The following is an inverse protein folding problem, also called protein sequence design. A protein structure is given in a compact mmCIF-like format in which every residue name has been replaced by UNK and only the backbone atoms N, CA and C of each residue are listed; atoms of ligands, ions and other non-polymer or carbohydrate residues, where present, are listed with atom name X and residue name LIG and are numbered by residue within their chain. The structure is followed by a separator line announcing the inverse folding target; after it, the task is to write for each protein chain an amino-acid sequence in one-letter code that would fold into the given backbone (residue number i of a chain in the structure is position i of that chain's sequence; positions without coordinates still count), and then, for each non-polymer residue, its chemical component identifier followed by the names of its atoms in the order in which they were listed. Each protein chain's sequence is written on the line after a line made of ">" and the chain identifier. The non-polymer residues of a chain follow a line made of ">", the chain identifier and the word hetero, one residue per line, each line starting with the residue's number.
data_IF_453906211333
#
_entry.id   IF_453906211333
#
_cell.length_a   1.000
_cell.length_b   1.000
_cell.length_c   1.000
_cell.angle_alpha   90.00
_cell.angle_beta   90.00
_cell.angle_gamma   90.00
#
_symmetry.space_group_name_H-M   'P 1'
#
loop_
_entity.id
_entity.type
_entity.pdbx_description
1 polymer ?
#
# COMPACT_ATOMS: atom_id res chain seq x y z
N UNK A 1 3.09 -15.86 -8.16
CA UNK A 1 2.47 -15.00 -8.49
C UNK A 1 2.31 -13.64 -8.04
N UNK A 2 2.21 -12.84 -9.16
CA UNK A 2 2.46 -11.54 -8.11
C UNK A 2 1.25 -11.21 -7.72
N UNK A 3 1.17 -10.75 -6.65
CA UNK A 3 -0.07 -10.28 -6.13
C UNK A 3 -0.27 -8.70 -6.48
N UNK A 4 -1.61 -8.27 -6.55
CA UNK A 4 -2.39 -6.72 -7.10
C UNK A 4 -3.41 -6.89 -6.14
N UNK A 5 -2.53 -5.10 -6.20
CA UNK A 5 -3.45 -4.43 -4.61
C UNK A 5 -3.85 -3.56 -5.13
N UNK A 6 -5.59 -3.18 -4.87
CA UNK A 6 -6.63 -2.09 -6.06
C UNK A 6 -6.38 -1.31 -4.53
N UNK A 7 -6.44 0.13 -4.75
CA UNK A 7 -6.45 0.83 -3.91
C UNK A 7 -8.11 2.25 -4.16
N UNK A 8 -8.73 2.09 -3.15
CA UNK A 8 -10.27 1.79 -3.39
C UNK A 8 -10.99 2.71 -2.29
N UNK A 9 -11.78 4.00 -2.05
CA UNK A 9 -12.35 4.54 -1.16
C UNK A 9 -13.99 4.18 -0.72
N UNK A 10 -14.29 3.01 -1.07
CA UNK A 10 -15.49 2.93 -0.57
C UNK A 10 -16.00 0.98 -0.57
N UNK A 11 -16.76 0.66 0.43
CA UNK A 11 -17.20 -0.50 0.34
C UNK A 11 -17.75 -1.46 -0.75
N UNK A 12 -17.77 -0.60 -1.22
CA UNK A 12 -18.68 -1.21 -3.19
C UNK A 12 -17.77 -1.01 -4.01
N UNK A 13 -16.77 -0.70 -4.16
CA UNK A 13 -15.91 -0.14 -4.97
C UNK A 13 -14.82 -1.69 -4.56
N UNK A 14 -14.48 -2.19 -3.29
CA UNK A 14 -14.01 -3.16 -2.98
C UNK A 14 -14.52 -4.55 -3.79
N UNK A 15 -15.87 -4.61 -3.54
CA UNK A 15 -16.94 -5.71 -4.30
C UNK A 15 -16.60 -5.93 -5.83
N UNK A 16 -16.32 -4.15 -6.30
CA UNK A 16 -15.97 -4.62 -7.85
C UNK A 16 -14.71 -4.73 -7.88
N UNK A 17 -13.52 -4.61 -7.34
CA UNK A 17 -12.17 -4.84 -7.51
C UNK A 17 -11.76 -6.24 -7.22
N UNK A 18 -12.67 -7.06 -6.02
CA UNK A 18 -12.84 -8.56 -6.02
C UNK A 18 -13.42 -8.91 -7.48
N UNK A 19 -14.35 -8.70 -7.58
CA UNK A 19 -15.09 -9.40 -8.34
C UNK A 19 -13.97 -9.23 -9.99
N UNK A 20 -13.39 -8.16 -10.19
CA UNK A 20 -12.23 -7.82 -11.43
C UNK A 20 -11.37 -8.82 -11.02
N UNK A 21 -11.19 -9.86 -10.00
CA UNK A 21 -10.25 -10.42 -9.49
C UNK A 21 -9.35 -9.92 -8.79
N UNK A 22 -9.21 -9.11 -8.29
CA UNK A 22 -8.52 -8.47 -7.11
C UNK A 22 -7.76 -9.08 -5.92
N UNK A 23 -6.63 -9.26 -5.64
CA UNK A 23 -6.17 -10.21 -4.53
C UNK A 23 -6.33 -9.72 -3.30
N UNK A 24 -6.11 -8.44 -3.26
CA UNK A 24 -5.96 -7.62 -2.12
C UNK A 24 -6.70 -6.00 -2.48
N UNK A 25 -7.04 -5.02 -1.16
CA UNK A 25 -6.84 -3.81 -1.55
C UNK A 25 -6.88 -2.92 -0.54
N UNK A 26 -6.11 -1.98 -0.45
CA UNK A 26 -5.86 -0.72 -0.07
C UNK A 26 -7.15 0.07 0.43
N UNK A 27 -7.58 0.35 1.30
CA UNK A 27 -8.76 1.08 1.76
C UNK A 27 -8.44 2.33 2.43
N UNK A 28 -8.72 3.14 1.73
CA UNK A 28 -8.76 4.84 2.50
C UNK A 28 -10.19 5.46 2.09
N UNK A 29 -10.12 6.87 2.11
CA UNK A 29 -10.90 7.75 1.87
C UNK A 29 -10.58 9.18 1.44
N UNK A 30 -11.22 9.53 0.56
CA UNK A 30 -10.54 11.35 0.10
C UNK A 30 -8.71 10.76 -0.95
N UNK A 31 -8.88 9.75 -1.85
CA UNK A 31 -7.75 9.92 -2.69
C UNK A 31 -7.48 10.58 -3.55
N UNK A 32 -8.44 11.78 -3.95
CA UNK A 32 -8.06 13.13 -4.28
C UNK A 32 -6.87 13.99 -3.83
N UNK A 33 -6.71 14.19 -1.85
CA UNK A 33 -5.81 14.34 -1.16
C UNK A 33 -4.28 13.54 -0.81
N UNK A 34 -4.08 12.24 -1.35
CA UNK A 34 -3.60 11.19 -1.35
C UNK A 34 -3.95 9.70 -0.47
N UNK A 35 -5.29 10.00 0.29
CA UNK A 35 -5.75 9.12 0.96
C UNK A 35 -5.72 9.28 2.60
N UNK A 36 -6.61 9.52 3.37
CA UNK A 36 -6.66 9.16 4.63
C UNK A 36 -7.42 8.15 5.29
N UNK A 37 -7.24 8.13 6.58
CA UNK A 37 -7.56 6.92 7.36
C UNK A 37 -9.34 6.55 7.17
N UNK A 38 -10.09 5.35 6.80
CA UNK A 38 -11.22 5.72 7.05
C UNK A 38 -12.50 5.78 7.89
N UNK A 39 -13.80 5.93 8.46
CA UNK A 39 -14.34 5.63 9.71
C UNK A 39 -14.55 4.10 9.67
N UNK A 40 -14.36 3.76 11.23
CA UNK A 40 -14.95 2.48 11.51
C UNK A 40 -15.85 1.65 10.91
N UNK A 41 -17.15 2.29 10.85
CA UNK A 41 -18.52 2.01 10.06
C UNK A 41 -18.31 1.47 8.54
N UNK A 42 -16.94 2.31 7.45
CA UNK A 42 -16.69 2.01 6.62
C UNK A 42 -15.65 1.13 6.70
N UNK A 43 -14.90 0.49 7.89
CA UNK A 43 -13.47 -0.49 7.97
C UNK A 43 -14.74 -1.82 8.49
N UNK A 44 -15.79 -1.47 9.16
CA UNK A 44 -16.77 -3.06 9.36
C UNK A 44 -17.49 -3.39 7.78
N UNK A 45 -18.06 -2.28 7.26
CA UNK A 45 -18.33 -2.92 5.91
C UNK A 45 -17.63 -3.09 4.68
N UNK A 46 -16.31 -2.59 4.74
CA UNK A 46 -15.11 -2.99 3.99
C UNK A 46 -14.68 -4.51 3.86
N UNK A 47 -14.39 -4.93 5.63
CA UNK A 47 -14.21 -6.66 5.68
C UNK A 47 -15.39 -7.42 5.46
N UNK A 48 -17.21 -7.15 5.28
CA UNK A 48 -17.76 -7.64 4.38
C UNK A 48 -17.84 -8.04 3.13
N UNK A 49 -17.20 -7.77 2.48
CA UNK A 49 -16.90 -7.61 1.13
C UNK A 49 -15.38 -7.49 0.64
N UNK A 50 -14.27 -7.74 1.76
CA UNK A 50 -13.39 -8.39 1.38
C UNK A 50 -12.74 -9.04 0.02
N UNK A 51 -11.51 -9.32 -0.64
CA UNK A 51 -10.68 -9.76 -1.20
C UNK A 51 -10.20 -10.87 -0.04
N UNK A 52 -10.11 -12.34 -0.87
CA UNK A 52 -8.78 -13.29 0.93
C UNK A 52 -7.70 -13.05 0.70
N UNK A 53 -6.91 -12.70 0.30
CA UNK A 53 -5.68 -11.69 0.29
C UNK A 53 -5.73 -10.45 1.13
N UNK A 54 -6.66 -9.98 1.36
CA UNK A 54 -7.30 -8.98 3.03
C UNK A 54 -7.18 -7.68 2.52
N UNK A 55 -7.44 -6.64 3.61
CA UNK A 55 -7.81 -5.54 3.46
C UNK A 55 -6.23 -4.54 4.33
N UNK A 56 -5.73 -3.67 3.48
CA UNK A 56 -4.88 -3.10 4.00
C UNK A 56 -5.58 -1.36 4.39
N UNK A 57 -5.24 -1.27 5.45
CA UNK A 57 -5.93 0.01 5.69
C UNK A 57 -5.14 0.89 5.87
N UNK A 58 -5.42 2.01 5.14
CA UNK A 58 -4.61 3.30 5.15
C UNK A 58 -4.95 4.46 6.44
N UNK A 59 -3.38 4.78 7.46
CA UNK A 59 -4.00 5.23 8.35
C UNK A 59 -3.02 6.21 8.45
N UNK A 60 -3.70 7.56 8.18
CA UNK A 60 -2.84 8.97 7.97
C UNK A 60 -4.23 10.15 8.47
N UNK A 61 -3.53 10.85 8.99
CA UNK A 61 -4.70 12.04 10.05
C UNK A 61 -5.03 13.06 9.37
N UNK A 62 -4.28 13.98 7.99
CA UNK A 62 -4.50 15.07 7.66
C UNK A 62 -3.45 14.74 6.09
N UNK A 63 -3.97 15.79 5.58
CA UNK A 63 -3.51 15.41 3.99
C UNK A 63 -2.09 16.52 3.74
N UNK A 64 -1.48 16.68 2.84
CA UNK A 64 -0.39 18.03 2.88
C UNK A 64 1.28 16.64 2.87
N UNK A 65 2.12 17.37 3.39
CA UNK A 65 3.23 16.56 3.94
C UNK A 65 2.99 15.53 4.88
N UNK A 66 4.41 14.44 5.37
CA UNK A 66 4.68 13.17 6.19
C UNK A 66 5.15 13.83 6.94
N UNK A 67 5.42 15.12 7.76
CA UNK A 67 6.20 15.41 8.66
C UNK A 67 5.36 15.79 9.94
N UNK A 68 4.99 15.05 10.69
CA UNK A 68 3.81 15.18 12.09
C UNK A 68 4.70 15.41 12.93
N UNK A 69 3.37 16.06 13.88
CA UNK A 69 3.87 16.28 15.47
C UNK A 69 3.86 15.51 16.53
N UNK A 70 4.40 15.64 17.55
CA UNK A 70 4.18 14.52 18.63
C UNK A 70 3.09 13.83 18.65
N UNK A 71 1.90 15.28 18.79
CA UNK A 71 0.50 15.02 18.99
C UNK A 71 -0.52 14.03 17.61
N UNK A 72 -0.27 14.31 16.75
CA UNK A 72 -0.16 13.99 15.75
C UNK A 72 0.45 12.54 15.37
N UNK A 73 0.94 12.04 16.02
CA UNK A 73 2.39 10.68 15.67
C UNK A 73 1.60 9.89 16.70
N UNK A 74 1.15 10.46 17.85
CA UNK A 74 0.07 9.85 19.03
C UNK A 74 -1.34 9.47 18.08
N UNK A 75 -1.62 10.24 17.53
CA UNK A 75 -3.04 9.77 17.13
C UNK A 75 -3.07 9.03 16.05
N UNK A 76 -1.79 8.92 15.17
CA UNK A 76 -1.68 7.84 14.67
C UNK A 76 -1.87 6.28 14.88
N UNK A 77 -0.63 6.29 16.09
CA UNK A 77 -1.03 5.24 17.01
C UNK A 77 -1.91 4.72 17.22
N UNK A 78 -2.43 5.81 17.81
CA UNK A 78 -3.77 5.66 18.37
C UNK A 78 -5.28 4.79 17.95
N UNK A 79 -5.49 5.60 16.45
CA UNK A 79 -6.21 4.64 15.20
C UNK A 79 -5.51 3.62 15.14
N UNK A 80 -4.16 3.31 14.97
CA UNK A 80 -3.40 1.46 14.50
C UNK A 80 -3.78 1.24 15.48
N UNK A 81 -3.95 1.31 16.68
CA UNK A 81 -4.59 0.24 18.19
C UNK A 81 -6.16 0.39 17.75
N UNK A 82 -6.73 1.50 18.25
CA UNK A 82 -8.39 1.44 17.32
C UNK A 82 -8.80 0.47 16.31
N UNK A 83 -8.33 0.50 15.02
CA UNK A 83 -8.58 -0.25 14.00
C UNK A 83 -7.88 -1.44 14.28
N UNK A 84 -7.36 -2.41 14.92
CA UNK A 84 -6.61 -3.17 15.52
C UNK A 84 -7.28 -4.25 16.08
N UNK A 85 -8.12 -3.18 17.21
CA UNK A 85 -9.23 -4.05 17.59
C UNK A 85 -10.31 -4.61 16.95
N UNK A 86 -10.72 -3.40 15.97
CA UNK A 86 -12.02 -3.25 15.52
C UNK A 86 -11.91 -4.43 14.40
N UNK A 87 -10.80 -4.62 14.20
CA UNK A 87 -10.78 -5.44 12.78
C UNK A 87 -10.23 -7.37 13.35
N UNK A 88 -9.74 -7.47 15.05
CA UNK A 88 -9.41 -8.81 15.35
C UNK A 88 -10.48 -9.95 15.42
N UNK A 89 -11.19 -10.12 14.83
CA UNK A 89 -11.78 -11.10 14.09
C UNK A 89 -12.55 -11.18 13.03
N UNK A 90 -11.64 -10.54 12.01
CA UNK A 90 -11.75 -10.27 10.86
C UNK A 90 -11.58 -11.89 10.02
N UNK A 91 -12.11 -12.29 9.37
CA UNK A 91 -12.41 -13.58 8.28
C UNK A 91 -11.67 -13.19 7.10
N UNK A 92 -10.18 -12.08 6.53
CA UNK A 92 -9.46 -11.93 6.10
C UNK A 92 -8.56 -11.31 6.70
N UNK A 93 -7.23 -11.34 6.18
CA UNK A 93 -5.93 -10.78 6.70
C UNK A 93 -6.34 -9.40 7.03
N UNK A 94 -5.86 -8.70 7.56
CA UNK A 94 -5.89 -6.98 7.69
C UNK A 94 -4.48 -6.22 8.04
N UNK A 95 -4.09 -5.26 7.48
CA UNK A 95 -2.64 -4.63 7.60
C UNK A 95 -3.43 -3.53 7.56
N UNK A 96 -1.74 -2.55 8.06
CA UNK A 96 -1.75 -0.65 8.05
C UNK A 96 -0.87 -0.74 7.26
N UNK A 97 -1.27 1.24 6.70
CA UNK A 97 -0.28 1.34 6.23
C UNK A 97 -0.47 2.32 6.51
N UNK A 98 1.09 3.03 7.33
CA UNK A 98 1.20 4.50 7.48
C UNK A 98 2.54 4.86 7.15
N UNK A 99 3.07 5.84 7.20
CA UNK A 99 4.32 6.81 7.47
C UNK A 99 4.64 8.04 8.24
N UNK A 100 5.42 7.83 8.70
CA UNK A 100 6.00 9.49 9.26
C UNK A 100 7.51 9.73 8.49
N UNK A 101 8.16 10.92 8.03
CA UNK A 101 9.32 11.51 7.87
C UNK A 101 9.41 12.82 8.56
N UNK A 102 11.02 12.89 9.11
CA UNK A 102 11.42 14.12 9.91
C UNK A 102 11.65 15.29 8.64
N UNK A 103 11.70 16.31 9.34
CA UNK A 103 12.12 17.75 8.43
C UNK A 103 13.25 17.36 7.61
N UNK A 104 14.12 16.64 7.55
CA UNK A 104 15.37 16.52 6.81
C UNK A 104 14.74 14.97 5.79
N UNK A 105 13.65 14.40 5.72
CA UNK A 105 12.93 13.60 5.27
C UNK A 105 13.53 12.08 5.35
N UNK A 106 14.19 11.87 6.12
CA UNK A 106 14.47 10.66 6.85
C UNK A 106 13.33 10.08 7.24
N UNK A 107 13.23 8.93 7.69
CA UNK A 107 12.07 8.06 7.94
C UNK A 107 12.43 8.26 10.13
N UNK A 108 11.03 8.81 10.50
CA UNK A 108 11.00 8.89 11.95
C UNK A 108 10.98 7.74 12.35
N UNK A 109 12.21 7.07 13.14
CA UNK A 109 12.14 5.64 13.49
C UNK A 109 11.94 5.34 14.41
N UNK A 110 11.92 6.31 15.55
CA UNK A 110 10.86 6.81 16.69
C UNK A 110 9.36 6.35 16.57
N UNK A 111 8.78 6.84 15.22
CA UNK A 111 7.30 7.11 15.54
C UNK A 111 6.84 5.72 14.68
N UNK A 112 8.09 5.48 13.63
CA UNK A 112 7.63 4.13 13.33
C UNK A 112 8.01 2.96 13.56
N UNK A 113 8.63 2.34 14.77
CA UNK A 113 8.79 1.66 15.76
C UNK A 113 7.43 1.57 16.57
N UNK A 114 7.03 2.79 16.97
CA UNK A 114 5.51 3.02 17.90
C UNK A 114 4.61 2.39 17.31
N UNK A 115 4.33 3.08 15.58
CA UNK A 115 3.36 1.97 14.66
C UNK A 115 3.42 1.04 14.48
N UNK A 116 4.81 0.57 14.28
CA UNK A 116 4.78 -1.22 14.47
C UNK A 116 4.56 -1.86 15.73
N UNK A 117 4.70 -1.21 17.36
CA UNK A 117 4.14 -2.03 18.59
C UNK A 117 3.16 -2.22 18.44
N UNK A 118 2.08 -0.85 18.10
CA UNK A 118 0.82 -0.66 17.85
C UNK A 118 -0.04 -1.60 16.90
N UNK A 119 0.74 -1.69 15.91
CA UNK A 119 -0.18 -2.69 14.73
C UNK A 119 0.56 -4.43 15.28
N UNK A 120 1.17 -4.68 16.16
CA UNK A 120 1.52 -6.07 16.85
C UNK A 120 1.80 -6.76 15.38
N UNK A 121 1.12 -7.90 15.26
CA UNK A 121 1.85 -9.20 14.35
C UNK A 121 1.08 -8.26 12.83
N UNK A 122 0.22 -7.63 12.99
CA UNK A 122 -0.33 -7.65 11.64
C UNK A 122 0.50 -6.91 10.71
N UNK A 123 0.45 -7.42 9.20
CA UNK A 123 0.93 -6.74 8.49
C UNK A 123 1.39 -4.85 8.43
N UNK A 124 2.25 -4.86 8.24
CA UNK A 124 2.46 -3.21 7.57
C UNK A 124 3.17 -2.92 6.91
N UNK A 125 2.99 -1.95 5.99
CA UNK A 125 3.55 -1.27 5.14
C UNK A 125 3.57 0.34 5.37
N UNK A 126 5.10 0.51 4.70
CA UNK A 126 5.00 2.06 4.76
C UNK A 126 4.92 2.61 3.43
N UNK A 127 4.27 3.61 3.54
CA UNK A 127 3.42 4.36 2.59
C UNK A 127 4.35 5.06 1.98
N UNK A 128 4.11 5.71 1.01
CA UNK A 128 4.30 6.41 -0.31
C UNK A 128 5.20 8.07 -0.09
N UNK A 129 5.00 8.04 1.37
CA UNK A 129 6.42 9.07 2.04
C UNK A 129 7.61 8.52 1.64
N UNK A 130 8.20 7.16 1.83
CA UNK A 130 9.02 6.78 1.37
C UNK A 130 9.72 7.06 -0.20
N UNK A 131 8.94 7.85 -0.83
CA UNK A 131 9.46 8.42 -2.49
C UNK A 131 9.79 9.78 -2.11
N UNK A 132 10.22 10.41 -0.87
CA UNK A 132 10.88 11.60 -0.41
C UNK A 132 11.64 11.71 -0.07
N UNK A 133 12.65 10.26 0.68
CA UNK A 133 13.34 9.57 1.39
C UNK A 133 15.19 10.04 0.76
N UNK A 134 15.89 11.06 1.34
CA UNK A 134 17.33 10.99 0.79
C UNK A 134 17.82 10.04 0.01
N UNK A 135 17.94 9.36 1.10
CA UNK A 135 18.27 7.58 0.54
C UNK A 135 17.82 6.54 1.17
N UNK A 136 17.03 6.13 -0.44
CA UNK A 136 16.69 4.82 -0.52
C UNK A 136 17.14 3.61 0.30
N UNK A 137 18.18 3.02 0.11
CA UNK A 137 19.11 2.53 0.22
C UNK A 137 19.25 1.98 1.83
N UNK A 138 19.46 3.24 2.49
CA UNK A 138 19.56 3.18 4.03
C UNK A 138 18.02 3.44 4.93
N UNK A 139 17.27 4.10 4.26
CA UNK A 139 15.90 3.64 4.14
C UNK A 139 15.08 2.03 3.88
N UNK A 140 15.73 1.54 3.22
CA UNK A 140 15.45 -0.11 3.17
C UNK A 140 15.65 -0.65 4.60
N UNK A 141 17.08 -0.66 4.97
CA UNK A 141 17.50 -1.44 5.62
C UNK A 141 16.59 -1.16 7.08
N UNK A 142 16.64 0.50 7.33
CA UNK A 142 15.45 0.93 8.62
C UNK A 142 14.21 0.10 8.55
N UNK A 143 13.72 0.35 7.54
CA UNK A 143 12.58 -0.49 7.61
C UNK A 143 12.54 -2.04 7.90
N UNK A 144 13.18 -2.87 7.53
CA UNK A 144 13.33 -4.41 7.78
C UNK A 144 13.55 -4.65 9.47
N UNK A 145 15.07 -3.72 9.12
CA UNK A 145 15.94 -3.46 11.30
C UNK A 145 14.06 -3.45 11.87
N UNK A 146 13.10 -2.74 11.80
CA UNK A 146 11.86 -1.83 12.23
C UNK A 146 10.78 -3.32 11.84
N UNK A 147 11.11 -3.94 11.14
CA UNK A 147 10.21 -5.00 10.98
C UNK A 147 8.74 -4.48 10.00
N UNK A 148 8.69 -3.92 9.29
CA UNK A 148 7.93 -3.52 8.33
C UNK A 148 7.58 -5.07 6.94
N UNK A 149 7.11 -4.60 6.82
CA UNK A 149 6.92 -5.77 5.95
C UNK A 149 6.61 -5.36 4.55
N UNK A 150 6.55 -4.77 4.14
CA UNK A 150 6.14 -3.56 2.91
C UNK A 150 6.85 -2.69 2.78
N UNK A 151 7.32 -2.29 1.79
CA UNK A 151 6.83 -0.74 1.10
C UNK A 151 6.75 -0.15 0.23
N UNK A 152 5.31 0.82 0.24
CA UNK A 152 4.29 1.54 -1.16
C UNK A 152 5.22 2.45 -1.64
N UNK A 153 5.77 2.13 -3.25
CA UNK A 153 6.69 3.20 -3.28
C UNK A 153 6.86 2.63 -4.91
N UNK A 154 7.46 4.31 -5.50
CA UNK A 154 7.52 4.27 -7.07
C UNK A 154 9.04 4.37 -7.84
N UNK A 155 10.09 4.12 -6.31
CA UNK A 155 11.04 4.51 -6.75
C UNK A 155 11.74 5.70 -6.42
N UNK A 156 10.97 6.74 -5.73
CA UNK A 156 11.17 8.14 -5.69
C UNK A 156 10.96 9.34 -6.44
N UNK A 157 9.95 8.60 -7.41
CA UNK A 157 9.50 9.72 -8.04
C UNK A 157 8.14 10.18 -7.76
N UNK A 158 7.35 11.30 -7.84
CA UNK A 158 5.84 11.84 -7.71
C UNK A 158 5.24 10.52 -7.91
N UNK A 159 4.91 10.64 -9.43
CA UNK A 159 3.74 9.71 -9.92
C UNK A 159 4.19 8.66 -10.60
N UNK A 160 5.30 8.32 -11.18
CA UNK A 160 5.65 7.05 -12.34
C UNK A 160 6.47 6.20 -11.96
N UNK A 161 6.30 5.08 -12.29
CA UNK A 161 7.30 3.95 -11.64
C UNK A 161 8.81 3.94 -12.22
N UNK A 162 9.42 3.78 -11.35
CA UNK A 162 11.28 3.56 -11.77
C UNK A 162 11.76 2.38 -11.76
N UNK A 163 11.13 1.79 -12.93
CA UNK A 163 11.77 0.15 -12.98
C UNK A 163 13.44 0.09 -12.09
N UNK A 164 13.54 0.66 -13.08
CA UNK A 164 15.37 0.44 -12.89
C UNK A 164 16.15 0.63 -11.55
N UNK A 165 15.15 1.64 -10.89
CA UNK A 165 15.39 1.63 -9.26
C UNK A 165 14.82 0.42 -7.96
N UNK A 166 13.19 0.34 -8.71
CA UNK A 166 12.35 -0.77 -8.31
C UNK A 166 13.23 -2.06 -8.51
N UNK A 167 13.93 -2.63 -9.13
CA UNK A 167 15.15 -3.51 -9.50
C UNK A 167 15.87 -3.71 -8.67
N UNK A 168 16.51 -2.31 -8.55
CA UNK A 168 17.59 -2.77 -7.50
C UNK A 168 16.94 -2.52 -5.70
N UNK A 169 15.96 -2.14 -5.81
CA UNK A 169 15.45 -2.32 -4.74
C UNK A 169 15.26 -3.77 -4.42
N UNK A 170 14.42 -4.49 -5.39
CA UNK A 170 14.05 -5.98 -4.88
C UNK A 170 15.29 -6.62 -4.84
N UNK A 171 16.27 -6.01 -5.55
CA UNK A 171 17.78 -6.92 -5.13
C UNK A 171 18.51 -7.06 -3.95
N UNK A 172 18.37 -5.45 -3.28
CA UNK A 172 18.72 -5.39 -2.45
C UNK A 172 17.92 -6.02 -1.10
N UNK A 173 16.73 -5.52 -1.05
CA UNK A 173 15.91 -6.81 0.20
C UNK A 173 15.42 -7.68 0.20
N UNK A 174 15.78 -8.67 -1.06
CA UNK A 174 15.46 -10.13 -1.46
C UNK A 174 14.29 -10.14 -0.91
N UNK A 175 14.13 -11.27 0.40
CA UNK A 175 13.07 -11.94 1.22
C UNK A 175 12.80 -11.00 2.51
N UNK A 176 13.26 -9.83 2.70
CA UNK A 176 13.32 -9.54 4.12
C UNK A 176 12.40 -8.61 4.24
N UNK A 177 11.90 -7.69 2.63
CA UNK A 177 11.25 -6.88 2.67
C UNK A 177 10.40 -6.55 1.73
N UNK A 178 9.05 -6.59 1.32
CA UNK A 178 8.16 -6.44 -0.19
C UNK A 178 8.08 -5.07 -0.35
N UNK A 179 8.79 -4.75 -1.52
CA UNK A 179 8.70 -3.85 -2.48
C UNK A 179 7.08 -3.81 -3.45
N UNK A 180 6.57 -3.25 -2.44
CA UNK A 180 4.95 -2.93 -3.79
C UNK A 180 5.32 -1.46 -4.44
N UNK A 181 5.41 -2.40 -5.94
CA UNK A 181 5.62 -1.16 -6.69
C UNK A 181 4.19 -0.73 -7.21
N UNK A 182 4.00 0.10 -7.07
CA UNK A 182 3.42 1.69 -7.61
C UNK A 182 3.79 2.58 -9.05
N UNK A 183 3.13 3.74 -9.25
CA UNK A 183 2.98 5.31 -9.57
C UNK A 183 2.77 4.92 -11.30
N UNK A 184 1.64 5.29 -11.26
CA UNK A 184 0.91 5.61 -12.63
C UNK A 184 0.81 4.04 -13.88
N UNK A 185 0.87 2.54 -12.68
CA UNK A 185 0.93 1.17 -12.84
C UNK A 185 -0.92 1.52 -13.82
N UNK A 186 -0.76 0.78 -15.16
CA UNK A 186 -2.34 0.59 -15.39
C UNK A 186 -2.02 -0.76 -16.47
N UNK A 187 -3.36 -1.84 -16.42
CA UNK A 187 -3.19 -2.53 -17.63
C UNK A 187 -1.95 -2.46 -18.94
N UNK A 188 -1.92 -1.64 -19.70
CA UNK A 188 -0.99 -1.27 -20.17
C UNK A 188 0.70 -1.25 -20.41
N UNK A 189 0.86 -0.98 -19.00
CA UNK A 189 1.86 -1.37 -18.75
C UNK A 189 2.55 -1.84 -17.45
N UNK A 190 1.83 -2.84 -16.45
CA UNK A 190 1.95 -3.39 -15.25
C UNK A 190 2.65 -4.87 -15.85
N UNK A 191 2.52 -5.21 -17.02
CA UNK A 191 3.71 -6.67 -17.28
C UNK A 191 4.80 -5.86 -17.34
N UNK A 192 5.16 -5.19 -17.56
CA UNK A 192 6.43 -4.04 -17.99
C UNK A 192 6.75 -4.06 -16.51
N UNK A 193 6.86 -3.52 -15.84
CA UNK A 193 6.90 -3.17 -14.41
C UNK A 193 7.09 -4.07 -13.91
N UNK A 194 6.47 -5.68 -13.95
CA UNK A 194 6.83 -6.76 -13.52
C UNK A 194 7.82 -7.71 -13.32
N UNK A 195 8.02 -7.37 -15.17
CA UNK A 195 9.16 -7.86 -15.35
C UNK A 195 10.41 -7.51 -15.57
N UNK A 196 10.15 -5.90 -15.57
CA UNK A 196 11.67 -5.32 -15.79
C UNK A 196 11.89 -4.96 -14.27
N UNK A 197 11.06 -4.61 -13.05
CA UNK A 197 11.36 -4.45 -11.73
C UNK A 197 11.52 -5.83 -10.92
N UNK A 198 10.95 -6.89 -11.41
CA UNK A 198 11.29 -8.08 -10.49
C UNK A 198 9.71 -8.47 -9.46
N UNK A 199 9.11 -7.13 -9.20
CA UNK A 199 8.04 -7.06 -8.71
C UNK A 199 7.12 -8.75 -8.28
N UNK A 200 6.99 -8.57 -7.03
CA UNK A 200 6.33 -9.37 -6.30
C UNK A 200 4.93 -9.38 -6.32
N UNK A 201 5.03 -7.90 -5.80
CA UNK A 201 3.58 -6.72 -5.58
C UNK A 201 3.13 -5.94 -6.42
N UNK A 202 2.31 -5.55 -6.67
CA UNK A 202 1.89 -4.15 -7.36
C UNK A 202 0.66 -3.62 -7.12
N UNK A 203 0.52 -2.15 -6.65
CA UNK A 203 -0.51 -1.36 -5.97
C UNK A 203 -1.06 -0.32 -7.20
N UNK A 204 -2.09 -0.40 -7.39
CA UNK A 204 -2.60 0.84 -8.36
C UNK A 204 -3.90 0.77 -8.11
N UNK A 205 -4.37 2.33 -8.86
CA UNK A 205 -6.05 2.24 -8.79
C UNK A 205 -6.33 1.40 -10.38
N UNK A 206 -8.11 1.42 -10.50
CA UNK A 206 -8.56 0.83 -11.44
C UNK A 206 -9.33 1.94 -11.75
N UNK A 207 -9.91 2.91 -12.00
CA UNK A 207 -10.44 4.00 -11.99
C UNK A 207 -11.76 3.71 -12.81
N UNK A 208 -12.99 4.31 -12.98
CA UNK A 208 -13.88 4.11 -13.67
C UNK A 208 -14.41 5.36 -14.61
N UNK A 209 -15.70 5.43 -14.74
CA UNK A 209 -15.44 6.77 -16.04
C UNK A 209 -15.39 7.99 -15.02
N UNK A 210 -14.61 8.93 -15.96
CA UNK A 210 -14.39 10.37 -15.15
C UNK A 210 -12.98 10.22 -14.33
N UNK A 211 -12.75 9.13 -14.17
CA UNK A 211 -11.67 8.98 -13.05
C UNK A 211 -12.36 8.39 -11.65
N UNK A 212 -13.62 8.48 -11.46
CA UNK A 212 -13.81 8.03 -10.25
C UNK A 212 -14.41 6.28 -10.07
N UNK A 213 -14.36 6.29 -8.39
CA UNK A 213 -14.90 4.80 -8.77
C UNK A 213 -13.78 3.68 -8.70
N UNK A 214 -14.37 2.41 -8.93
CA UNK A 214 -13.21 1.34 -9.39
C UNK A 214 -13.96 0.70 -10.56
N UNK A 215 -14.02 0.43 -11.74
CA UNK A 215 -14.08 -0.33 -12.84
C UNK A 215 -13.76 -2.10 -12.82
N UNK A 216 -14.91 -2.41 -12.54
CA UNK A 216 -14.54 -4.13 -12.39
C UNK A 216 -13.74 -4.71 -13.54
N UNK A 217 -14.01 -4.04 -14.57
CA UNK A 217 -13.89 -4.18 -16.01
C UNK A 217 -12.40 -4.15 -16.35
N UNK A 218 -11.46 -3.17 -15.75
CA UNK A 218 -10.19 -2.22 -15.77
C UNK A 218 -9.48 -3.46 -15.01
N UNK A 219 -10.20 -3.77 -13.95
CA UNK A 219 -9.54 -4.55 -13.17
C UNK A 219 -9.27 -6.15 -13.64
N UNK A 220 -10.29 -6.96 -14.62
CA UNK A 220 -9.59 -7.97 -15.10
C UNK A 220 -8.81 -7.55 -15.75
N UNK A 221 -8.84 -6.80 -16.80
CA UNK A 221 -7.80 -6.46 -17.66
C UNK A 221 -6.43 -6.50 -16.86
N UNK A 222 -6.11 -5.58 -15.95
CA UNK A 222 -5.01 -5.93 -14.76
C UNK A 222 -4.62 -7.29 -14.60
N UNK A 223 -5.86 -7.90 -14.14
CA UNK A 223 -5.47 -9.34 -13.60
C UNK A 223 -4.71 -10.06 -14.91
N UNK A 224 -5.68 -9.69 -15.87
CA UNK A 224 -4.78 -11.08 -17.48
C UNK A 224 -3.65 -10.32 -17.73
N UNK A 225 -3.28 -9.22 -17.59
CA UNK A 225 -1.99 -8.52 -18.34
C UNK A 225 -1.20 -9.32 -17.09
N UNK A 226 -1.23 -9.36 -15.42
CA UNK A 226 -0.38 -9.66 -14.58
C UNK A 226 0.02 -11.59 -14.58
N UNK A 227 -1.33 -12.07 -14.68
CA UNK A 227 -1.15 -13.18 -14.91
C UNK A 227 -0.37 -13.86 -15.98
N UNK A 228 -0.51 -12.97 -17.43
CA UNK A 228 0.61 -13.54 -18.45
C UNK A 228 2.40 -12.55 -18.37
N UNK A 229 2.29 -12.05 -17.43
CA UNK A 229 3.66 -11.49 -16.95
C UNK A 229 4.15 -12.44 -16.34
N UNK A 230 3.52 -13.29 -15.21
CA UNK A 230 3.57 -13.93 -13.97
C UNK A 230 4.31 -15.08 -14.86
N UNK A 231 3.21 -15.95 -16.06
CA UNK A 231 3.45 -16.96 -16.27
C UNK A 231 5.31 -17.11 -17.52
N UNK A 232 5.42 -15.75 -17.55
CA UNK A 232 6.52 -15.49 -18.68
C UNK A 232 8.09 -15.49 -17.78
N UNK A 233 7.91 -15.66 -16.29
CA UNK A 233 9.06 -15.80 -15.00
C UNK A 233 9.25 -17.06 -14.85
N UNK A 234 8.30 -18.21 -14.68
CA UNK A 234 8.47 -19.38 -14.31
C UNK A 234 8.55 -20.64 -15.28
#
# INVERSE_FOLDING_TARGET
>A
MTLVEICVEDPAEIALARAGGAQRVEFCREVSCGGLTPSDEAVAAALEVAPAGGLQILVRTRPGDFIHSAEEIAAICADVERLHRLTENASVPVGFVVGVLRKDLTIHEDAAARMREAAGERPLTFHRAFDQVPDISSSLETLIRLGYDRVLTTGGHPSVAQYDVLSRMVSQVGEELIILGSGGLRAHNVARAITAAGLSEVHMRAPGHEGRGTDQQLVAEIMSQVRQATALRG
#
